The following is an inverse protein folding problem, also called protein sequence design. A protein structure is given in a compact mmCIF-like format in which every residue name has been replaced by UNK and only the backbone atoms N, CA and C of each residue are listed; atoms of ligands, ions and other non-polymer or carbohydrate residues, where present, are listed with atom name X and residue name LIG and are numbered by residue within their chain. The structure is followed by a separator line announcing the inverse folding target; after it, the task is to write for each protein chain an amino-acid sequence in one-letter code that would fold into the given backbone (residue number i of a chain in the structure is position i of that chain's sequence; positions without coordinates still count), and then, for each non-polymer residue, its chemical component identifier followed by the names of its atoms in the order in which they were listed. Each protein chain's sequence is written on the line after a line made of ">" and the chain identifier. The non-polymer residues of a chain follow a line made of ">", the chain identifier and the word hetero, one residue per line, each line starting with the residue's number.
data_IF_665630107000
#
_entry.id   IF_665630107000
#
_cell.length_a   1.000
_cell.length_b   1.000
_cell.length_c   1.000
_cell.angle_alpha   90.00
_cell.angle_beta   90.00
_cell.angle_gamma   90.00
#
_symmetry.space_group_name_H-M   'P 1'
#
loop_
_entity.id
_entity.type
_entity.pdbx_description
1 polymer ?
#
# COMPACT_ATOMS: atom_id res chain seq x y z
N UNK A 1 33.98 -4.39 -14.28
CA UNK A 1 33.08 -2.91 -13.60
C UNK A 1 32.48 -3.50 -12.44
N UNK A 2 33.28 -3.40 -10.70
CA UNK A 2 32.12 -3.61 -10.00
C UNK A 2 31.60 -3.22 -9.30
N UNK A 3 30.22 -3.16 -9.54
CA UNK A 3 29.14 -2.13 -8.80
C UNK A 3 28.97 -2.60 -7.45
N UNK A 4 30.00 -1.94 -6.96
CA UNK A 4 29.97 -2.10 -5.12
C UNK A 4 29.13 -0.92 -5.01
N UNK A 5 27.74 -1.61 -4.45
CA UNK A 5 26.21 -1.51 -4.07
C UNK A 5 26.73 -2.02 -2.78
N UNK A 6 26.77 -1.15 -1.48
CA UNK A 6 26.45 -1.19 -0.57
C UNK A 6 24.96 -1.54 -0.33
N UNK A 7 24.22 -3.13 -0.47
CA UNK A 7 23.45 -3.02 -0.50
C UNK A 7 22.81 -3.68 1.19
N UNK A 8 21.69 -3.14 2.06
CA UNK A 8 21.06 -3.54 3.05
C UNK A 8 20.29 -5.08 2.49
N UNK A 9 21.01 -6.20 3.47
CA UNK A 9 20.88 -7.98 2.36
C UNK A 9 19.62 -7.71 2.93
N UNK A 10 18.99 -7.43 4.53
CA UNK A 10 17.57 -7.44 4.29
C UNK A 10 16.09 -6.72 3.41
N UNK A 11 16.68 -5.77 2.62
CA UNK A 11 15.81 -5.32 1.76
C UNK A 11 15.78 -6.57 0.26
N UNK A 12 16.56 -7.45 0.11
CA UNK A 12 16.77 -8.01 -0.95
C UNK A 12 15.82 -9.20 -0.73
N UNK A 13 14.54 -9.11 -1.38
CA UNK A 13 13.26 -9.71 -1.64
C UNK A 13 13.44 -11.06 -3.13
N UNK A 14 14.25 -10.70 -3.64
CA UNK A 14 14.03 -11.95 -4.82
C UNK A 14 15.79 -12.09 -4.97
N UNK A 15 15.95 -13.12 -5.45
CA UNK A 15 17.84 -13.82 -5.97
C UNK A 15 17.28 -14.41 -7.40
N UNK A 16 17.96 -13.70 -8.58
CA UNK A 16 17.61 -14.71 -9.63
C UNK A 16 19.32 -15.25 -10.31
N UNK A 17 19.19 -16.43 -10.15
CA UNK A 17 20.37 -17.03 -10.65
C UNK A 17 20.52 -18.55 -10.70
N UNK A 18 21.16 -18.88 -10.92
CA UNK A 18 21.27 -20.47 -11.70
C UNK A 18 21.28 -21.34 -10.39
N UNK A 19 20.55 -23.08 -10.50
CA UNK A 19 20.71 -23.38 -9.53
C UNK A 19 21.68 -24.19 -8.27
N UNK A 20 22.80 -24.11 -9.03
CA UNK A 20 24.06 -24.35 -8.19
C UNK A 20 24.16 -23.31 -7.08
N UNK A 21 23.70 -21.69 -7.15
CA UNK A 21 24.30 -20.81 -5.94
C UNK A 21 23.02 -20.48 -5.56
N UNK A 22 22.09 -21.37 -5.08
CA UNK A 22 20.88 -21.30 -4.73
C UNK A 22 20.87 -21.32 -2.76
N UNK A 23 21.90 -22.06 -2.47
CA UNK A 23 22.33 -22.48 -1.57
C UNK A 23 23.34 -21.38 -1.03
N UNK A 24 23.82 -20.70 -1.85
CA UNK A 24 25.05 -19.30 -1.32
C UNK A 24 24.05 -18.12 -1.18
N UNK A 25 22.97 -18.37 -2.12
CA UNK A 25 21.85 -17.24 -2.20
C UNK A 25 21.16 -16.77 -0.84
N UNK A 26 20.58 -18.05 -0.56
CA UNK A 26 19.56 -17.90 0.75
C UNK A 26 20.20 -18.12 1.89
N UNK A 27 21.45 -18.39 2.50
CA UNK A 27 22.44 -18.06 3.03
C UNK A 27 22.44 -16.63 3.38
N UNK A 28 23.26 -15.91 2.19
CA UNK A 28 23.47 -14.12 2.52
C UNK A 28 22.08 -13.54 2.01
N UNK A 29 21.12 -14.12 1.92
CA UNK A 29 19.82 -13.33 1.71
C UNK A 29 18.61 -14.31 2.21
N UNK A 30 18.13 -14.21 3.34
CA UNK A 30 17.41 -15.51 4.45
C UNK A 30 16.20 -15.25 3.96
N UNK A 31 15.46 -13.99 3.88
CA UNK A 31 14.47 -13.19 3.33
C UNK A 31 13.85 -13.05 1.79
N UNK A 32 15.17 -13.66 0.96
CA UNK A 32 14.73 -13.28 -0.46
C UNK A 32 14.09 -14.95 -1.05
N UNK A 33 13.29 -14.47 -1.99
CA UNK A 33 12.77 -16.15 -2.71
C UNK A 33 13.69 -16.00 -3.97
N UNK A 34 13.85 -17.55 -4.12
CA UNK A 34 14.84 -17.78 -5.38
C UNK A 34 14.46 -18.20 -6.17
N UNK A 35 14.76 -17.62 -7.53
CA UNK A 35 14.17 -18.11 -8.68
C UNK A 35 15.61 -18.26 -9.77
N UNK A 36 15.43 -19.27 -10.57
CA UNK A 36 16.21 -19.64 -11.66
C UNK A 36 15.85 -19.38 -13.22
N UNK A 37 14.48 -18.46 -13.44
CA UNK A 37 13.66 -18.80 -14.08
C UNK A 37 14.31 -17.27 -15.29
N UNK A 38 14.51 -17.36 -16.72
CA UNK A 38 14.74 -16.87 -17.63
C UNK A 38 13.29 -15.92 -18.33
N UNK A 39 14.49 -14.90 -18.81
CA UNK A 39 13.48 -14.30 -20.06
C UNK A 39 12.07 -13.82 -19.88
N UNK A 40 11.16 -13.90 -20.61
CA UNK A 40 9.92 -13.71 -20.00
C UNK A 40 9.08 -13.88 -18.95
N UNK A 41 9.66 -14.79 -18.33
CA UNK A 41 8.59 -15.70 -17.39
C UNK A 41 9.24 -14.58 -15.80
N UNK A 42 11.02 -14.19 -16.20
CA UNK A 42 10.88 -13.61 -15.24
C UNK A 42 10.21 -12.22 -14.58
N UNK A 43 9.76 -12.03 -15.44
CA UNK A 43 8.64 -10.09 -15.40
C UNK A 43 7.60 -10.75 -14.86
N UNK A 44 6.97 -11.90 -14.84
CA UNK A 44 6.01 -12.23 -14.03
C UNK A 44 6.46 -12.44 -12.78
N UNK A 45 7.21 -13.50 -12.84
CA UNK A 45 7.30 -13.44 -10.83
C UNK A 45 7.92 -12.68 -9.91
N UNK A 46 8.45 -11.35 -10.66
CA UNK A 46 8.63 -9.84 -10.00
C UNK A 46 7.59 -9.68 -9.71
N UNK A 47 5.94 -9.62 -11.12
CA UNK A 47 4.99 -8.79 -10.85
C UNK A 47 4.21 -9.58 -9.96
N UNK A 48 4.56 -10.91 -9.53
CA UNK A 48 3.74 -11.70 -8.83
C UNK A 48 4.41 -11.21 -7.07
N UNK A 49 5.72 -11.18 -7.07
CA UNK A 49 5.97 -11.07 -5.54
C UNK A 49 5.95 -9.85 -4.96
N UNK A 50 5.77 -8.45 -6.13
CA UNK A 50 5.37 -7.39 -5.84
C UNK A 50 3.77 -7.03 -5.39
N UNK A 51 2.97 -7.73 -6.24
CA UNK A 51 1.61 -7.91 -5.11
C UNK A 51 1.35 -8.62 -4.22
N UNK A 52 2.32 -9.79 -4.23
CA UNK A 52 2.06 -10.13 -3.01
C UNK A 52 2.47 -9.75 -2.02
N UNK A 53 3.18 -8.55 -2.04
CA UNK A 53 3.80 -8.00 -0.79
C UNK A 53 2.86 -6.53 -0.77
N UNK A 54 2.98 -6.43 -1.83
CA UNK A 54 1.58 -4.98 -2.08
C UNK A 54 0.42 -5.95 -0.71
N UNK A 55 -0.25 -6.54 -0.98
CA UNK A 55 -1.42 -6.97 -0.52
C UNK A 55 -1.33 -8.08 0.30
N UNK A 56 -0.34 -8.24 1.11
CA UNK A 56 -0.03 -8.27 2.40
C UNK A 56 0.00 -7.27 3.02
N UNK A 57 0.11 -6.05 3.08
CA UNK A 57 -0.19 -4.62 3.69
C UNK A 57 -2.11 -4.12 3.75
N UNK A 58 -2.60 -5.24 3.08
CA UNK A 58 -3.73 -4.58 3.13
C UNK A 58 -4.45 -5.05 4.61
N UNK A 59 -5.63 -4.81 4.67
CA UNK A 59 -6.27 -4.84 6.08
C UNK A 59 -7.17 -6.70 5.78
N UNK A 60 -7.33 -7.34 4.14
CA UNK A 60 -7.53 -8.39 4.09
C UNK A 60 -9.39 -8.31 4.42
N UNK A 61 -9.98 -7.39 4.64
CA UNK A 61 -11.58 -7.52 4.89
C UNK A 61 -12.24 -7.76 3.67
N UNK A 62 -12.15 -8.08 2.66
CA UNK A 62 -13.21 -8.59 1.70
C UNK A 62 -14.21 -7.74 1.32
N UNK A 63 -13.62 -6.19 1.89
CA UNK A 63 -15.29 -5.31 1.74
C UNK A 63 -15.94 -5.09 0.30
N UNK A 64 -15.30 -5.06 -0.53
CA UNK A 64 -15.91 -5.26 -1.85
C UNK A 64 -15.98 -3.26 -2.47
N UNK A 65 -14.90 -2.37 -1.91
CA UNK A 65 -15.61 -0.99 -1.79
C UNK A 65 -13.89 -0.67 -2.87
N UNK A 66 -12.92 -1.47 -3.51
CA UNK A 66 -12.08 -1.50 -4.39
C UNK A 66 -12.65 -2.05 -5.79
N UNK A 67 -14.00 -2.56 -5.87
CA UNK A 67 -14.19 -2.97 -7.01
C UNK A 67 -14.37 -4.35 -6.75
N UNK A 68 -13.48 -4.72 -6.05
CA UNK A 68 -13.50 -6.66 -6.07
C UNK A 68 -14.00 -7.15 -4.68
N UNK A 69 -14.82 -8.44 -5.22
CA UNK A 69 -14.95 -9.41 -4.11
C UNK A 69 -14.66 -9.65 -2.80
N UNK A 70 -13.02 -9.88 -3.90
CA UNK A 70 -11.59 -10.17 -2.17
C UNK A 70 -10.88 -9.94 -2.50
N UNK A 71 -9.85 -9.57 -1.44
CA UNK A 71 -8.53 -8.97 -1.98
C UNK A 71 -8.05 -9.77 -2.36
N UNK A 72 -7.85 -11.27 -2.35
CA UNK A 72 -7.12 -12.21 -3.59
C UNK A 72 -7.59 -11.86 -4.74
N UNK A 73 -9.05 -11.70 -5.04
CA UNK A 73 -9.27 -11.68 -6.56
C UNK A 73 -8.98 -9.99 -6.79
N UNK A 74 -8.55 -9.21 -6.16
CA UNK A 74 -8.25 -7.81 -6.15
C UNK A 74 -6.91 -8.22 -7.05
N UNK A 75 -5.57 -8.80 -5.79
CA UNK A 75 -4.29 -9.57 -6.22
C UNK A 75 -4.10 -10.20 -7.75
N UNK A 76 -5.03 -11.04 -7.89
CA UNK A 76 -5.25 -11.72 -9.12
C UNK A 76 -5.47 -11.06 -10.18
N UNK A 77 -6.39 -9.60 -10.07
CA UNK A 77 -6.54 -9.02 -11.23
C UNK A 77 -5.31 -7.96 -11.57
N UNK A 78 -4.36 -8.03 -10.20
CA UNK A 78 -3.19 -6.76 -10.61
C UNK A 78 -1.99 -7.85 -11.15
N UNK A 79 -1.97 -8.67 -11.07
CA UNK A 79 -1.48 -9.84 -12.06
C UNK A 79 -1.71 -10.13 -13.25
N UNK A 80 -3.09 -10.10 -13.52
CA UNK A 80 -3.20 -10.22 -15.14
C UNK A 80 -3.19 -8.78 -15.73
N UNK A 81 -2.91 -7.91 -15.10
CA UNK A 81 -2.93 -6.46 -15.58
C UNK A 81 -4.23 -5.69 -15.84
N UNK A 82 -5.17 -6.40 -15.35
CA UNK A 82 -6.89 -5.61 -15.44
C UNK A 82 -6.72 -4.78 -13.69
N UNK A 83 -6.19 -4.81 -13.38
CA UNK A 83 -6.24 -3.62 -11.95
C UNK A 83 -5.62 -2.78 -12.05
N UNK A 84 -5.19 -1.51 -11.75
CA UNK A 84 -4.38 -0.82 -11.16
C UNK A 84 -3.79 -1.16 -9.48
N UNK A 85 -2.39 -0.71 -9.11
CA UNK A 85 -2.52 -0.79 -7.63
C UNK A 85 -3.17 0.67 -7.16
N UNK A 86 -3.24 0.81 -5.75
CA UNK A 86 -3.53 1.69 -4.97
C UNK A 86 -5.55 2.06 -4.91
N UNK A 87 -6.01 1.07 -5.45
CA UNK A 87 -7.22 1.07 -5.28
C UNK A 87 -7.95 0.36 -4.10
N UNK A 88 -7.09 0.22 -3.33
CA UNK A 88 -7.80 0.20 -2.04
C UNK A 88 -8.01 1.30 -0.99
N UNK A 89 -9.27 1.58 -0.96
CA UNK A 89 -9.60 3.13 -0.13
C UNK A 89 -9.27 2.96 1.23
N UNK A 90 -9.13 1.38 1.85
CA UNK A 90 -8.71 1.84 3.40
C UNK A 90 -6.96 1.72 3.47
N UNK A 91 -6.34 1.74 2.49
CA UNK A 91 -4.74 2.51 2.76
C UNK A 91 -5.06 3.75 2.84
N UNK A 92 -5.73 4.38 2.10
CA UNK A 92 -5.89 6.01 2.63
C UNK A 92 -7.17 6.15 2.16
N UNK A 93 -7.67 6.14 3.69
CA UNK A 93 -8.84 6.92 4.32
C UNK A 93 -8.71 8.04 4.07
N UNK A 94 -10.23 8.22 3.89
CA UNK A 94 -10.90 10.11 3.05
C UNK A 94 -10.72 11.15 4.50
N UNK A 95 -10.51 10.69 5.41
CA UNK A 95 -10.20 11.68 6.77
C UNK A 95 -8.96 10.64 7.56
N UNK A 96 -8.12 11.30 8.24
CA UNK A 96 -7.24 10.92 9.60
C UNK A 96 -7.78 11.31 10.68
N UNK A 97 -7.85 11.14 11.55
CA UNK A 97 -7.89 11.40 13.25
C UNK A 97 -6.75 11.59 13.78
N UNK A 98 -6.66 12.43 14.71
CA UNK A 98 -5.61 12.46 16.14
C UNK A 98 -6.11 13.08 17.51
N UNK A 99 -6.05 12.20 18.35
CA UNK A 99 -6.43 12.49 19.49
C UNK A 99 -5.16 12.45 20.37
N UNK A 100 -5.28 14.06 21.13
CA UNK A 100 -3.63 13.94 22.16
C UNK A 100 -2.62 13.52 21.13
N UNK A 101 -2.00 13.89 20.05
CA UNK A 101 -1.00 13.50 19.38
C UNK A 101 -1.04 12.03 19.12
N UNK A 102 -2.02 11.36 19.25
CA UNK A 102 -1.76 10.00 19.02
C UNK A 102 -2.83 9.65 17.48
N UNK A 103 -2.38 8.87 16.84
CA UNK A 103 -3.45 8.68 15.52
C UNK A 103 -4.12 7.60 15.89
N UNK A 104 -5.39 7.66 15.69
CA UNK A 104 -6.57 7.12 15.75
C UNK A 104 -6.69 6.30 14.03
N UNK A 105 -6.79 4.51 14.47
CA UNK A 105 -7.06 3.91 13.32
C UNK A 105 -8.59 3.87 12.95
N UNK A 106 -9.12 5.01 11.80
CA UNK A 106 -10.33 5.12 11.43
C UNK A 106 -10.82 3.54 10.68
N UNK A 107 -11.86 3.16 11.03
CA UNK A 107 -12.56 1.93 9.80
C UNK A 107 -13.14 3.05 8.69
N UNK A 108 -13.82 2.51 7.65
CA UNK A 108 -13.79 3.68 6.64
C UNK A 108 -15.43 4.24 6.69
N UNK A 109 -16.02 3.96 7.61
CA UNK A 109 -17.42 4.64 7.83
C UNK A 109 -17.29 5.99 8.91
N UNK A 110 -16.24 5.43 9.75
CA UNK A 110 -15.88 7.10 10.77
C UNK A 110 -15.15 8.09 9.82
N UNK A 111 -14.22 7.59 9.00
CA UNK A 111 -13.49 7.96 8.52
C UNK A 111 -14.14 8.96 7.23
N UNK A 112 -15.14 8.01 6.52
CA UNK A 112 -16.17 8.85 5.57
C UNK A 112 -16.92 9.99 6.10
N UNK A 113 -17.64 9.21 7.29
CA UNK A 113 -18.05 10.69 7.95
C UNK A 113 -17.48 11.96 8.39
N UNK A 114 -16.31 11.73 8.96
CA UNK A 114 -15.42 12.60 9.48
C UNK A 114 -15.28 13.53 8.12
N UNK A 115 -14.83 13.31 6.98
CA UNK A 115 -14.25 13.80 5.70
C UNK A 115 -15.70 14.72 5.25
N UNK A 116 -17.04 14.09 5.29
CA UNK A 116 -17.92 14.42 4.97
C UNK A 116 -18.51 15.89 5.46
N UNK A 117 -18.25 15.73 7.43
CA UNK A 117 -18.37 16.64 7.61
C UNK A 117 -17.68 17.77 7.60
N UNK A 118 -16.41 17.89 7.46
CA UNK A 118 -15.34 18.89 7.26
C UNK A 118 -15.29 19.42 5.77
N UNK A 119 -15.59 18.70 4.64
CA UNK A 119 -15.98 19.48 3.60
C UNK A 119 -17.56 20.39 3.64
N UNK A 120 -18.34 19.80 4.28
CA UNK A 120 -19.90 20.39 4.15
C UNK A 120 -19.75 21.86 5.26
N UNK A 121 -18.58 21.80 6.02
CA UNK A 121 -18.09 23.17 6.91
C UNK A 121 -18.03 23.73 6.22
N UNK A 122 -16.42 23.67 5.68
CA UNK A 122 -15.76 24.28 4.71
C UNK A 122 -16.79 25.50 3.71
N UNK A 123 -17.31 24.21 2.62
CA UNK A 123 -18.54 24.74 2.16
C UNK A 123 -19.63 25.64 2.67
N UNK A 124 -19.58 26.10 3.78
CA UNK A 124 -20.04 27.33 4.20
C UNK A 124 -19.72 28.19 4.93
N UNK A 125 -18.44 28.32 4.68
CA UNK A 125 -17.26 29.21 4.84
C UNK A 125 -17.40 30.77 3.61
N UNK A 126 -17.41 32.08 3.96
CA UNK A 126 -16.97 32.77 2.72
C UNK A 126 -15.65 33.13 2.91
N UNK A 127 -15.40 33.11 1.02
CA UNK A 127 -13.77 33.31 0.96
C UNK A 127 -12.88 32.58 1.32
N UNK A 128 -13.34 31.09 1.09
CA UNK A 128 -12.24 30.07 1.42
C UNK A 128 -12.95 29.27 -0.41
N UNK A 129 -11.80 28.47 -0.57
CA UNK A 129 -11.82 27.92 -1.55
C UNK A 129 -12.71 26.70 -1.80
N UNK A 130 -13.53 26.62 -2.98
CA UNK A 130 -14.52 25.46 -2.84
C UNK A 130 -13.73 23.99 -3.27
N UNK A 131 -14.29 23.27 -2.43
CA UNK A 131 -13.41 21.87 -3.19
C UNK A 131 -11.83 21.59 -2.47
N UNK A 132 -11.62 22.01 -1.32
CA UNK A 132 -9.94 21.85 -1.16
C UNK A 132 -9.59 20.60 -1.44
N UNK A 133 -7.76 20.52 -1.49
CA UNK A 133 -7.54 19.46 -1.63
C UNK A 133 -7.38 18.80 -0.17
N UNK A 134 -7.13 19.99 1.01
CA UNK A 134 -6.39 19.48 2.27
C UNK A 134 -7.37 19.99 3.07
N UNK A 135 -8.36 19.74 4.22
CA UNK A 135 -7.92 20.09 5.27
C UNK A 135 -7.54 19.91 6.71
N UNK A 136 -7.35 21.02 7.61
CA UNK A 136 -6.89 20.68 8.85
C UNK A 136 -7.89 21.55 9.99
N UNK A 137 -8.92 21.03 10.55
CA UNK A 137 -9.50 21.26 11.70
C UNK A 137 -8.50 20.99 12.86
N UNK A 138 -8.20 21.92 14.14
CA UNK A 138 -8.36 21.74 15.28
C UNK A 138 -8.70 22.17 15.99
N UNK A 139 -8.96 21.93 17.34
CA UNK A 139 -10.08 22.25 18.46
C UNK A 139 -8.48 22.59 19.70
N UNK A 140 -8.99 23.49 20.56
CA UNK A 140 -8.17 23.74 21.49
C UNK A 140 -9.57 24.38 22.93
N UNK A 141 -9.30 23.70 23.77
CA UNK A 141 -9.84 23.35 24.82
C UNK A 141 -8.96 24.98 25.97
N UNK A 142 -10.15 25.93 25.64
CA UNK A 142 -9.66 27.41 26.57
C UNK A 142 -10.28 26.69 28.25
N UNK A 143 -8.97 26.40 28.72
CA UNK A 143 -8.63 26.82 30.33
C UNK A 143 -9.62 27.44 31.01
#
# INVERSE_FOLDING_TARGET
>A
MHLNIDLDKSLVKMVVGPEDIKEAALKLYSNARFSNVKGENLMNEILQLIVEEYVSTLPKLNCGRCGYVTCDGYAEKLIENKAELGRCVIENPPAKLYVNWSKVDLSLYPATVLNSLLRAFVDTLKGVEKNPVFIVASTFQQS
#
